data_IF_540918399982
#
_entry.id   IF_540918399982
#
_cell.length_a   1.000
_cell.length_b   1.000
_cell.length_c   1.000
_cell.angle_alpha   90.00
_cell.angle_beta   90.00
_cell.angle_gamma   90.00
#
_symmetry.space_group_name_H-M   'P 1'
#
loop_
_entity.id
_entity.type
_entity.pdbx_description
1 polymer ?
#
# COMPACT_ATOMS: atom_id res chain seq x y z
N UNK A 1 5.37 -15.88 11.96
CA UNK A 1 4.02 -15.64 11.96
C UNK A 1 3.43 -15.29 10.62
N UNK A 2 2.13 -15.68 10.61
CA UNK A 2 1.22 -15.20 9.26
C UNK A 2 0.27 -14.86 9.68
N UNK A 3 0.70 -13.37 9.02
CA UNK A 3 -0.44 -12.46 8.99
C UNK A 3 -1.45 -12.24 7.63
N UNK A 4 -2.39 -11.85 7.49
CA UNK A 4 -3.08 -11.44 6.37
C UNK A 4 -3.20 -10.41 5.87
N UNK A 5 -2.71 -8.93 6.47
CA UNK A 5 -2.19 -7.66 5.85
C UNK A 5 -1.10 -7.50 6.81
N UNK A 6 -0.38 -6.87 5.98
CA UNK A 6 0.93 -5.87 6.68
C UNK A 6 0.57 -4.67 5.88
N UNK A 7 1.02 -3.41 6.69
CA UNK A 7 1.08 -2.35 6.49
C UNK A 7 2.28 -1.72 6.92
N UNK A 8 2.91 -0.99 5.71
CA UNK A 8 3.93 -0.33 6.41
C UNK A 8 4.13 1.31 6.22
N UNK A 9 4.19 1.75 7.28
CA UNK A 9 4.50 3.63 7.26
C UNK A 9 5.59 4.07 6.87
N UNK A 10 5.83 4.81 6.24
CA UNK A 10 7.19 5.66 5.95
C UNK A 10 8.10 5.15 5.12
N UNK A 11 8.89 5.80 4.36
CA UNK A 11 10.34 5.31 3.70
C UNK A 11 9.94 5.14 1.88
N UNK A 12 8.96 5.70 1.74
CA UNK A 12 8.16 6.04 0.39
C UNK A 12 8.01 7.16 -0.78
N UNK A 13 9.42 8.21 0.26
CA UNK A 13 9.97 9.33 -0.48
C UNK A 13 10.74 9.22 -1.54
N UNK A 14 11.80 10.48 -1.55
CA UNK A 14 12.71 10.37 -2.60
C UNK A 14 13.81 10.33 -2.36
N UNK A 15 14.21 10.16 -0.72
CA UNK A 15 15.21 10.43 -0.58
C UNK A 15 16.32 9.48 -0.34
N UNK A 16 17.55 8.99 -0.11
CA UNK A 16 18.29 7.35 -0.65
C UNK A 16 17.97 7.26 0.60
N UNK A 17 17.43 7.22 1.51
CA UNK A 17 17.06 6.86 2.82
C UNK A 17 15.11 5.81 2.68
N UNK A 18 14.55 6.28 1.90
CA UNK A 18 13.26 5.65 1.67
C UNK A 18 13.66 4.47 0.56
N UNK A 19 13.66 3.51 1.09
CA UNK A 19 13.90 2.45 0.67
C UNK A 19 12.55 1.19 0.50
N UNK A 20 12.14 1.77 1.47
CA UNK A 20 10.94 0.75 1.63
C UNK A 20 9.99 0.12 0.41
N UNK A 21 9.54 0.79 -0.38
CA UNK A 21 9.58 0.52 -1.82
C UNK A 21 10.16 -1.03 -2.62
N UNK A 22 11.68 -0.86 -2.45
CA UNK A 22 12.30 -1.73 -2.78
C UNK A 22 12.58 -2.61 -2.65
N UNK A 23 12.44 -2.77 -0.60
CA UNK A 23 12.00 -3.70 0.07
C UNK A 23 11.27 -4.46 0.22
N UNK A 24 10.03 -4.16 0.10
CA UNK A 24 8.77 -4.14 -0.24
C UNK A 24 8.42 -5.04 -1.62
N UNK A 25 9.30 -4.69 -2.43
CA UNK A 25 9.06 -5.84 -4.04
C UNK A 25 9.89 -6.55 -3.71
N UNK A 26 10.78 -6.36 -3.19
CA UNK A 26 12.02 -7.90 -3.12
C UNK A 26 11.30 -9.18 -2.42
N UNK A 27 10.21 -8.84 -2.27
CA UNK A 27 9.32 -9.70 -0.95
C UNK A 27 8.36 -10.21 -1.56
N UNK A 28 7.46 -9.70 -2.26
CA UNK A 28 6.37 -9.79 -3.00
C UNK A 28 6.38 -10.70 -3.87
N UNK A 29 5.27 -11.34 -4.50
CA UNK A 29 5.43 -12.48 -5.33
C UNK A 29 4.43 -11.52 -6.40
N UNK A 30 3.82 -11.04 -6.52
CA UNK A 30 3.02 -10.17 -7.15
C UNK A 30 2.35 -8.70 -6.75
N UNK A 31 2.80 -7.58 -7.66
CA UNK A 31 1.97 -6.63 -7.35
C UNK A 31 1.10 -6.12 -8.00
N UNK A 32 0.14 -5.47 -7.17
CA UNK A 32 -1.02 -4.77 -7.49
C UNK A 32 -1.04 -3.45 -7.41
N UNK A 33 -0.77 -3.02 -8.31
CA UNK A 33 -0.43 -1.69 -9.07
C UNK A 33 -1.57 -0.42 -8.91
N UNK A 34 -3.15 -1.15 -8.76
CA UNK A 34 -4.22 -0.07 -8.45
C UNK A 34 -4.39 0.50 -7.50
N UNK A 35 -3.75 -0.25 -6.34
CA UNK A 35 -3.94 0.29 -4.88
C UNK A 35 -3.11 1.41 -4.72
N UNK A 36 -1.81 1.79 -5.35
CA UNK A 36 -1.11 2.88 -5.02
C UNK A 36 -1.70 3.95 -6.00
N UNK A 37 -2.04 3.61 -6.94
CA UNK A 37 -3.16 4.47 -7.86
C UNK A 37 -4.48 5.17 -7.16
N UNK A 38 -4.80 4.50 -6.42
CA UNK A 38 -6.22 4.56 -5.78
C UNK A 38 -5.61 5.58 -4.52
N UNK A 39 -4.68 5.42 -3.83
CA UNK A 39 -3.82 6.07 -2.52
C UNK A 39 -3.51 7.45 -3.34
N UNK A 40 -2.41 7.78 -4.41
CA UNK A 40 -2.48 8.98 -5.14
C UNK A 40 -3.45 9.53 -5.39
N UNK A 41 -4.37 9.07 -6.28
CA UNK A 41 -5.51 9.86 -6.41
C UNK A 41 -6.13 10.61 -5.47
N UNK A 42 -6.75 10.09 -4.47
CA UNK A 42 -7.11 10.50 -2.98
C UNK A 42 -6.30 11.66 -2.61
N UNK A 43 -5.06 11.15 -2.44
CA UNK A 43 -3.95 12.13 -1.73
C UNK A 43 -3.86 13.66 -2.67
N UNK A 44 -3.97 13.33 -4.08
CA UNK A 44 -3.72 14.43 -5.00
C UNK A 44 -4.99 15.71 -4.45
N UNK A 45 -6.10 15.26 -4.13
CA UNK A 45 -7.13 16.16 -3.59
C UNK A 45 -6.42 17.12 -2.34
N UNK A 46 -5.65 16.57 -1.48
CA UNK A 46 -5.06 17.23 -0.52
C UNK A 46 -3.94 18.46 -0.41
N UNK A 47 -3.07 17.48 -1.69
CA UNK A 47 -1.95 18.00 -1.52
C UNK A 47 -0.86 17.78 -3.06
N UNK A 48 -0.20 18.58 -4.35
CA UNK A 48 -0.02 17.84 -4.93
C UNK A 48 1.36 17.04 -4.64
N UNK A 49 1.99 17.04 -3.41
CA UNK A 49 2.99 16.21 -3.16
C UNK A 49 2.85 14.74 -2.86
N UNK A 50 0.91 14.37 -2.95
CA UNK A 50 1.39 12.86 -3.44
C UNK A 50 1.87 12.42 -4.39
N UNK A 51 1.90 13.26 -5.59
CA UNK A 51 3.32 12.50 -6.62
C UNK A 51 4.11 11.66 -6.04
N UNK A 52 4.90 12.23 -5.09
CA UNK A 52 6.22 11.92 -4.72
C UNK A 52 6.32 11.03 -3.96
N UNK A 53 4.77 10.09 -3.93
CA UNK A 53 4.94 8.80 -3.04
C UNK A 53 5.16 8.03 -4.02
N UNK A 54 6.42 7.05 -3.67
CA UNK A 54 6.69 5.95 -4.61
C UNK A 54 5.74 4.36 -3.87
N UNK A 55 4.87 4.74 -2.82
CA UNK A 55 4.66 3.67 -2.37
C UNK A 55 3.92 2.07 -3.30
N UNK A 56 4.09 1.29 -2.99
CA UNK A 56 3.71 -0.02 -3.52
C UNK A 56 3.10 -1.03 -2.74
N UNK A 57 2.27 -1.84 -3.35
CA UNK A 57 1.28 -2.75 -2.95
C UNK A 57 1.14 -4.04 -3.63
N UNK A 58 1.40 -5.39 -2.80
CA UNK A 58 0.85 -6.81 -3.77
C UNK A 58 1.31 -7.34 -2.47
N UNK A 59 1.55 -9.04 -2.77
CA UNK A 59 0.76 -9.92 -2.39
C UNK A 59 2.02 -10.93 -2.03
N UNK A 60 1.84 -11.45 -0.71
CA UNK A 60 3.42 -12.76 -0.54
C UNK A 60 2.16 -13.48 0.18
N UNK A 61 2.34 -14.84 -0.68
CA UNK A 61 1.51 -15.97 0.02
C UNK A 61 0.26 -15.44 -0.22
N UNK A 62 -0.32 -15.55 0.78
CA UNK A 62 -2.17 -15.20 1.27
C UNK A 62 -2.11 -14.07 2.12
N UNK A 63 -0.65 -12.88 1.99
CA UNK A 63 -0.68 -11.74 2.67
C UNK A 63 -0.86 -10.77 1.81
N UNK A 64 -1.92 -9.76 2.09
CA UNK A 64 -1.55 -8.30 2.06
C UNK A 64 -0.49 -7.33 2.04
N UNK A 65 -0.03 -7.20 1.35
CA UNK A 65 1.32 -5.58 1.70
C UNK A 65 1.04 -4.65 1.52
N UNK A 66 0.59 -3.69 2.11
CA UNK A 66 0.41 -2.04 1.84
C UNK A 66 1.78 -1.38 2.24
N UNK A 67 2.40 0.13 1.55
CA UNK A 67 2.76 0.91 1.86
C UNK A 67 1.98 2.08 2.08
N UNK A 68 2.38 2.57 3.39
CA UNK A 68 1.85 3.89 3.09
C UNK A 68 2.77 5.01 3.75
N UNK A 69 2.53 6.30 3.34
CA UNK A 69 2.89 7.46 3.91
C UNK A 69 3.68 7.88 5.29
N UNK A 70 4.84 7.84 5.75
CA UNK A 70 4.59 8.24 7.27
C UNK A 70 4.40 9.39 7.94
N UNK A 71 3.80 10.31 7.29
CA UNK A 71 2.78 11.41 7.60
C UNK A 71 1.60 10.86 7.78
N UNK A 72 1.11 11.41 9.67
CA UNK A 72 -0.08 10.96 9.63
C UNK A 72 -1.10 11.15 8.86
N UNK A 73 -1.25 12.36 8.35
CA UNK A 73 -2.57 12.95 7.73
C UNK A 73 -2.14 12.00 6.23
N UNK A 74 -1.55 12.30 5.81
CA UNK A 74 -1.51 11.16 4.39
C UNK A 74 -1.55 9.77 4.75
N UNK A 75 -1.26 9.40 5.51
CA UNK A 75 -1.48 7.63 6.08
C UNK A 75 -2.81 7.60 6.24
N UNK A 76 -3.32 8.50 6.46
CA UNK A 76 -4.85 8.66 6.80
C UNK A 76 -5.78 8.57 5.31
N UNK A 77 -5.19 9.27 4.85
CA UNK A 77 -6.06 9.50 3.11
C UNK A 77 -5.91 8.48 2.54
N UNK A 78 -4.63 7.76 2.43
CA UNK A 78 -4.30 6.89 1.67
C UNK A 78 -4.80 5.52 1.81
N UNK A 79 -4.80 5.53 3.18
CA UNK A 79 -6.09 3.95 3.54
C UNK A 79 -7.08 4.27 3.51
N UNK A 80 -8.03 5.48 3.82
CA UNK A 80 -9.50 5.63 3.37
C UNK A 80 -9.69 5.50 2.15
N UNK A 81 -8.65 5.89 1.18
CA UNK A 81 -9.23 5.52 -0.27
C UNK A 81 -9.31 3.99 -0.59
N UNK A 82 -8.40 2.99 0.04
CA UNK A 82 -8.69 1.75 -0.29
C UNK A 82 -9.14 0.82 0.92
N UNK A 83 -9.37 1.08 2.30
CA UNK A 83 -10.26 0.67 3.29
C UNK A 83 -11.34 -0.07 3.24
N UNK A 84 -12.29 0.34 2.64
CA UNK A 84 -13.74 -0.51 1.74
C UNK A 84 -13.42 -1.94 1.06
N UNK A 85 -12.59 -1.82 0.24
CA UNK A 85 -12.14 -2.93 -0.71
C UNK A 85 -11.25 -3.87 -0.15
N UNK A 86 -10.73 -3.78 1.17
CA UNK A 86 -9.47 -4.78 2.02
C UNK A 86 -9.61 -5.84 2.52
N UNK A 87 -11.33 -5.80 2.92
CA UNK A 87 -12.25 -7.13 3.20
C UNK A 87 -12.59 -7.90 2.20
N UNK A 88 -12.75 -7.58 1.31
CA UNK A 88 -12.83 -8.25 0.15
C UNK A 88 -11.93 -8.85 -0.29
N UNK A 89 -10.16 -7.94 -0.45
CA UNK A 89 -9.27 -8.69 -1.18
C UNK A 89 -8.67 -9.62 -0.54
N UNK A 90 -9.33 -9.79 1.29
CA UNK A 90 -8.34 -10.43 1.82
C UNK A 90 -9.15 -11.69 2.10
N UNK A 91 -10.16 -11.66 1.83
CA UNK A 91 -11.41 -12.76 1.39
C UNK A 91 -10.69 -13.44 0.34
N UNK A 92 -10.61 -12.77 -0.93
CA UNK A 92 -10.01 -13.16 -2.14
C UNK A 92 -9.02 -13.82 -1.90
N UNK A 93 -7.94 -13.63 -1.12
CA UNK A 93 -6.47 -14.02 -0.82
C UNK A 93 -6.33 -15.34 0.02
N UNK A 94 -7.93 -15.59 0.55
CA UNK A 94 -8.47 -16.60 1.66
C UNK A 94 -8.59 -17.93 0.81
N UNK A 95 -9.09 -17.51 -0.54
CA UNK A 95 -9.49 -19.13 -0.98
C UNK A 95 -10.98 -18.69 -1.25
N UNK A 96 -11.55 -17.40 -0.59
CA UNK A 96 -13.10 -17.41 -0.57
C UNK A 96 -14.28 -17.23 -2.34
N UNK A 97 -12.73 -16.82 -2.89
CA UNK A 97 -13.60 -16.39 -4.44
C UNK A 97 -14.00 -14.87 -4.75
N UNK A 98 -14.73 -14.33 -5.26
CA UNK A 98 -15.64 -13.30 -5.44
C UNK A 98 -16.84 -13.12 -5.56
#
# INVERSE_FOLDING_TARGET
MQADLVVTTGGTGLSARDVTPEATLAVLDREIRAIPVAMWVEGLKSTPRAMLSRAVAGIRGHTLVLNVPGSEKAARENLGAVVATLDHALRMLAGGGH
#
